data_IF_106186551843
#
_entry.id   IF_106186551843
#
_cell.length_a   1.000
_cell.length_b   1.000
_cell.length_c   1.000
_cell.angle_alpha   90.00
_cell.angle_beta   90.00
_cell.angle_gamma   90.00
#
_symmetry.space_group_name_H-M   'P 1'
#
loop_
_entity.id
_entity.type
_entity.pdbx_description
1 polymer ?
#
# COMPACT_ATOMS: atom_id res chain seq x y z
N UNK A 1 7.29 16.08 -6.34
CA UNK A 1 8.60 15.94 -5.62
C UNK A 1 9.67 15.04 -5.95
N UNK A 2 11.10 14.94 -5.65
CA UNK A 2 11.82 14.05 -6.40
C UNK A 2 12.18 13.25 -5.24
N UNK A 3 11.79 13.27 -3.96
CA UNK A 3 11.77 11.89 -2.76
C UNK A 3 10.89 11.53 -3.19
N UNK A 4 10.91 10.00 -2.64
CA UNK A 4 9.75 9.13 -2.70
C UNK A 4 9.52 8.87 -0.69
N UNK A 5 8.82 9.19 -0.33
CA UNK A 5 8.35 9.10 1.47
C UNK A 5 7.04 8.35 1.70
N UNK A 6 7.29 7.07 1.80
CA UNK A 6 6.19 6.52 1.59
C UNK A 6 5.50 6.37 3.38
N UNK A 7 4.67 7.37 4.02
CA UNK A 7 3.86 6.86 5.28
C UNK A 7 3.02 5.85 4.84
N UNK A 8 2.99 5.08 6.58
CA UNK A 8 2.40 4.02 6.74
C UNK A 8 1.16 4.16 7.75
N UNK A 9 -0.24 3.91 7.39
CA UNK A 9 -0.51 4.07 8.82
C UNK A 9 -0.81 2.81 9.90
N UNK A 10 -0.46 3.39 10.89
CA UNK A 10 -0.52 2.52 11.85
C UNK A 10 -1.73 2.97 12.84
N UNK A 11 -2.54 2.00 12.92
CA UNK A 11 -3.52 1.64 14.00
C UNK A 11 -2.91 1.91 15.43
N UNK A 12 -4.01 2.26 16.40
CA UNK A 12 -3.17 2.91 17.67
C UNK A 12 -4.59 2.76 18.48
N UNK A 13 -4.21 1.93 20.00
CA UNK A 13 -5.41 2.16 20.68
C UNK A 13 -6.05 3.34 21.14
N UNK A 14 -5.16 4.54 20.99
CA UNK A 14 -6.15 6.19 21.05
C UNK A 14 -6.24 6.89 19.64
N UNK A 15 -5.80 5.94 18.73
CA UNK A 15 -6.30 6.42 17.31
C UNK A 15 -5.32 5.96 15.87
N UNK A 16 -5.02 7.17 15.12
CA UNK A 16 -4.06 6.66 14.08
C UNK A 16 -2.70 7.49 13.75
N UNK A 17 -1.84 6.65 13.45
CA UNK A 17 -0.10 7.96 13.29
C UNK A 17 -0.07 7.23 11.83
N UNK A 18 0.67 8.24 11.08
CA UNK A 18 1.33 7.79 9.86
C UNK A 18 2.94 7.90 9.75
N UNK A 19 3.77 7.15 10.15
CA UNK A 19 5.39 7.25 10.59
C UNK A 19 5.51 7.14 8.97
N UNK A 20 6.90 7.53 8.17
CA UNK A 20 7.42 7.87 6.63
C UNK A 20 8.63 7.09 6.94
N UNK A 21 8.68 6.20 5.69
CA UNK A 21 10.05 5.62 5.66
C UNK A 21 10.65 6.74 4.44
N UNK A 22 11.62 7.36 4.95
CA UNK A 22 12.34 8.59 4.01
C UNK A 22 12.81 7.63 2.85
N UNK A 23 13.53 8.26 1.39
CA UNK A 23 13.73 7.51 0.33
C UNK A 23 13.32 5.93 0.37
N UNK A 24 12.42 5.95 0.19
CA UNK A 24 11.84 4.66 0.03
C UNK A 24 12.77 3.73 -1.01
N UNK A 25 12.79 4.47 -2.67
CA UNK A 25 13.03 4.47 -3.87
C UNK A 25 14.64 3.88 -3.51
N UNK A 26 15.13 4.51 -2.32
CA UNK A 26 16.79 3.79 -2.37
C UNK A 26 17.49 2.23 -1.29
N UNK A 27 16.38 1.84 -0.77
CA UNK A 27 16.07 0.90 0.24
C UNK A 27 15.51 -0.36 -0.96
N UNK A 28 16.36 -1.27 -0.12
CA UNK A 28 16.05 -2.75 -0.73
C UNK A 28 14.58 -3.40 0.22
N UNK A 29 14.17 -4.14 -0.56
CA UNK A 29 12.99 -4.51 0.00
C UNK A 29 12.76 -5.21 1.22
N UNK A 30 13.89 -5.79 2.07
CA UNK A 30 14.05 -5.73 3.18
C UNK A 30 14.51 -4.81 3.95
N UNK A 31 15.16 -3.61 3.33
CA UNK A 31 15.28 -2.33 4.05
C UNK A 31 14.02 -1.64 4.55
N UNK A 32 13.25 -2.01 3.21
CA UNK A 32 11.52 -1.88 3.66
C UNK A 32 11.03 -1.83 4.71
N UNK A 33 11.14 -3.41 4.62
CA UNK A 33 10.21 -4.30 5.48
C UNK A 33 10.74 -3.81 7.33
N UNK A 34 12.50 -3.68 6.88
CA UNK A 34 12.53 -3.42 8.84
C UNK A 34 12.36 -2.03 9.04
N UNK A 35 12.42 -1.15 8.14
CA UNK A 35 12.40 0.02 8.37
C UNK A 35 10.39 0.28 8.98
N UNK A 36 9.71 -0.75 8.08
CA UNK A 36 8.19 -0.69 8.35
C UNK A 36 8.42 -1.08 9.87
N UNK A 37 8.53 -2.12 9.94
CA UNK A 37 8.56 -2.90 11.43
C UNK A 37 9.14 -2.00 12.68
N UNK A 38 10.27 -1.56 12.45
CA UNK A 38 10.79 -0.17 13.36
C UNK A 38 10.13 0.31 13.96
N UNK A 39 9.51 0.78 12.53
CA UNK A 39 8.21 2.59 12.74
C UNK A 39 6.94 2.07 13.31
N UNK A 40 6.99 1.22 13.21
CA UNK A 40 5.44 0.54 13.38
C UNK A 40 5.31 0.18 15.17
N UNK A 41 6.57 -0.60 15.61
CA UNK A 41 6.72 -0.80 17.02
C UNK A 41 6.84 0.42 17.91
N UNK A 42 7.88 1.35 17.00
CA UNK A 42 7.95 2.61 17.85
C UNK A 42 6.82 3.38 18.12
N UNK A 43 5.75 3.37 16.90
CA UNK A 43 4.70 3.96 16.56
C UNK A 43 4.03 3.48 17.96
N UNK A 44 3.63 2.45 17.87
CA UNK A 44 3.24 1.41 19.47
C UNK A 44 3.25 1.84 20.70
N UNK A 45 4.57 2.39 21.24
CA UNK A 45 5.31 2.55 22.29
C UNK A 45 5.59 3.89 22.38
N UNK A 46 4.87 4.86 21.60
CA UNK A 46 4.98 5.92 21.52
C UNK A 46 6.11 6.77 21.76
N UNK A 47 7.21 5.95 20.96
CA UNK A 47 8.35 6.42 20.97
C UNK A 47 8.71 7.17 19.51
N UNK A 48 7.82 7.89 18.80
CA UNK A 48 8.33 8.17 17.59
C UNK A 48 8.65 10.17 17.83
N UNK A 49 9.44 10.52 16.97
CA UNK A 49 9.96 11.73 17.07
C UNK A 49 9.02 12.60 15.88
N UNK A 50 8.50 13.90 16.33
CA UNK A 50 7.80 14.66 15.27
C UNK A 50 8.04 14.53 13.56
N UNK A 51 9.42 14.55 13.62
CA UNK A 51 10.03 14.39 12.19
C UNK A 51 9.80 13.19 11.61
N UNK A 52 9.63 12.24 12.08
CA UNK A 52 9.09 10.46 11.54
C UNK A 52 7.74 10.86 11.07
N UNK A 53 6.68 11.92 11.40
CA UNK A 53 5.56 11.23 10.81
C UNK A 53 5.41 12.87 9.98
N UNK A 54 6.69 13.76 9.33
CA UNK A 54 6.56 14.81 8.81
C UNK A 54 6.79 13.85 7.08
N UNK A 55 6.75 15.02 6.15
CA UNK A 55 7.33 14.96 4.82
C UNK A 55 7.21 13.80 3.71
N UNK A 56 6.05 13.14 4.65
CA UNK A 56 5.55 11.77 3.47
C UNK A 56 5.47 12.09 2.45
N UNK A 57 5.38 11.62 1.06
CA UNK A 57 5.08 11.96 -0.40
C UNK A 57 3.56 11.47 -0.80
N UNK A 58 3.19 9.89 0.08
CA UNK A 58 1.98 9.12 -0.64
C UNK A 58 2.20 8.50 0.42
N UNK A 59 0.90 8.10 0.54
CA UNK A 59 0.38 7.24 1.86
C UNK A 59 -0.32 5.41 1.53
N UNK A 60 0.08 4.61 2.57
CA UNK A 60 -0.82 3.23 2.38
C UNK A 60 -1.41 2.82 3.36
N UNK A 61 -2.37 2.67 3.72
CA UNK A 61 -3.41 2.24 4.67
C UNK A 61 -3.77 0.93 4.52
N UNK A 62 -3.29 -0.22 5.83
CA UNK A 62 -4.15 -1.28 5.37
C UNK A 62 -5.59 -2.00 6.33
N UNK A 63 -6.50 -1.43 5.79
CA UNK A 63 -7.88 -1.47 6.46
C UNK A 63 -8.27 -3.23 6.89
N UNK A 64 -7.63 -3.81 5.60
CA UNK A 64 -7.83 -4.91 5.62
C UNK A 64 -7.40 -6.03 6.74
N UNK A 65 -6.28 -5.74 7.63
CA UNK A 65 -6.15 -6.62 8.34
C UNK A 65 -7.26 -6.61 9.79
N UNK A 66 -8.23 -5.67 9.86
CA UNK A 66 -9.41 -5.79 10.27
C UNK A 66 -10.80 -6.39 9.92
N UNK A 67 -10.29 -7.07 8.51
CA UNK A 67 -11.49 -7.89 7.78
C UNK A 67 -12.39 -6.79 6.58
N UNK A 68 -11.91 -5.52 6.34
CA UNK A 68 -12.66 -4.99 5.46
C UNK A 68 -12.38 -5.38 4.17
N UNK A 69 -13.11 -5.76 3.18
CA UNK A 69 -12.62 -5.89 2.18
C UNK A 69 -12.13 -4.95 0.81
N UNK A 70 -12.47 -4.03 1.13
CA UNK A 70 -11.42 -2.70 0.12
C UNK A 70 -12.38 -1.62 1.01
N UNK A 71 -11.43 -0.54 1.11
CA UNK A 71 -11.92 0.93 1.65
C UNK A 71 -11.61 2.15 0.69
N UNK A 72 -12.06 3.01 0.97
CA UNK A 72 -12.17 4.79 0.32
C UNK A 72 -11.29 5.42 1.42
N UNK A 73 -9.95 5.26 1.63
CA UNK A 73 -9.24 5.86 2.19
C UNK A 73 -9.02 7.80 2.69
N UNK A 74 -9.29 8.61 3.53
CA UNK A 74 -9.12 9.61 3.45
C UNK A 74 -7.71 10.16 3.41
N UNK A 75 -7.52 10.88 2.47
CA UNK A 75 -5.79 11.58 1.47
C UNK A 75 -5.27 12.17 3.12
N UNK A 76 -4.15 11.79 3.68
CA UNK A 76 -3.23 12.62 4.34
C UNK A 76 -2.67 13.88 3.86
N UNK A 77 -3.42 14.77 4.22
CA UNK A 77 -2.81 15.79 3.41
C UNK A 77 -1.57 16.62 4.07
N UNK A 78 -0.64 17.72 3.36
CA UNK A 78 -0.79 17.91 2.33
C UNK A 78 -0.71 17.01 1.36
N UNK A 79 -0.28 15.67 1.31
CA UNK A 79 -0.32 14.33 0.31
C UNK A 79 -1.32 14.76 -0.61
N UNK A 80 -1.78 14.14 -1.88
CA UNK A 80 -2.62 14.38 -3.13
C UNK A 80 -3.40 12.73 -3.43
N UNK A 81 -2.42 12.16 -3.06
CA UNK A 81 -3.02 10.23 -3.24
C UNK A 81 -2.60 9.53 -2.11
N UNK A 82 -3.66 8.80 -1.62
CA UNK A 82 -3.38 7.37 -0.52
C UNK A 82 -3.96 6.38 -1.14
N UNK A 83 -3.34 5.10 -1.21
CA UNK A 83 -3.43 3.58 -1.28
C UNK A 83 -3.97 2.82 -0.08
N UNK A 84 -5.15 2.02 -0.42
CA UNK A 84 -5.82 1.42 0.90
C UNK A 84 -5.78 0.39 -0.06
N UNK A 85 -5.29 -0.82 0.63
CA UNK A 85 -5.46 -2.33 0.85
C UNK A 85 -6.35 -2.96 1.45
N UNK A 86 -6.95 -3.87 0.90
CA UNK A 86 -8.16 -4.49 1.37
C UNK A 86 -7.67 -6.05 1.83
N UNK A 87 -8.56 -6.73 2.64
CA UNK A 87 -8.26 -7.98 3.33
C UNK A 87 -7.36 -9.06 2.10
N UNK A 88 -6.03 -9.89 2.27
CA UNK A 88 -5.45 -10.60 1.53
C UNK A 88 -6.21 -11.96 1.63
N UNK A 89 -7.18 -12.77 0.93
CA UNK A 89 -7.77 -13.71 0.99
C UNK A 89 -7.62 -14.77 0.19
N UNK A 90 -8.01 -15.57 0.25
CA UNK A 90 -8.45 -16.69 -0.70
C UNK A 90 -9.53 -16.79 -1.48
N UNK A 91 -9.90 -16.86 -3.05
CA UNK A 91 -10.72 -16.74 -3.84
C UNK A 91 -10.80 -17.12 -5.51
N UNK A 92 -11.64 -18.08 -5.72
CA UNK A 92 -12.25 -18.63 -6.52
C UNK A 92 -12.29 -17.69 -7.96
N UNK A 93 -10.58 -17.58 -8.58
CA UNK A 93 -10.87 -17.41 -9.97
C UNK A 93 -10.99 -17.76 -11.15
N UNK A 94 -10.91 -17.02 -12.32
CA UNK A 94 -11.61 -17.92 -13.19
C UNK A 94 -9.76 -17.59 -14.22
N UNK A 95 -9.48 -18.78 -14.56
CA UNK A 95 -8.06 -18.98 -15.34
C UNK A 95 -7.74 -19.33 -16.59
N UNK A 96 -7.54 -18.48 -17.44
CA UNK A 96 -7.64 -19.22 -18.94
C UNK A 96 -6.27 -19.92 -19.33
N UNK A 97 -6.08 -21.20 -19.56
CA UNK A 97 -4.89 -21.65 -19.95
C UNK A 97 -4.69 -21.10 -21.44
N UNK A 98 -3.21 -21.67 -21.68
CA UNK A 98 -2.74 -21.17 -23.35
C UNK A 98 -3.53 -21.87 -24.68
N UNK A 99 -4.33 -22.50 -24.01
CA UNK A 99 -5.52 -23.53 -25.21
C UNK A 99 -6.86 -22.50 -24.97
N UNK A 100 -6.61 -21.55 -24.40
CA UNK A 100 -7.80 -20.68 -24.66
C UNK A 100 -9.36 -21.28 -23.66
N UNK A 101 -8.85 -22.33 -22.81
CA UNK A 101 -9.74 -23.01 -21.76
C UNK A 101 -10.03 -22.59 -20.31
N UNK A 102 -11.17 -22.36 -20.00
CA UNK A 102 -11.21 -21.91 -19.12
C UNK A 102 -11.65 -22.67 -17.62
N UNK A 103 -10.51 -22.49 -16.89
CA UNK A 103 -10.00 -23.06 -15.73
C UNK A 103 -10.98 -22.48 -14.13
N UNK A 104 -11.20 -22.84 -12.87
CA UNK A 104 -11.21 -22.26 -11.68
C UNK A 104 -10.09 -22.81 -11.03
N UNK A 105 -9.44 -21.75 -10.33
CA UNK A 105 -8.19 -21.82 -9.75
C UNK A 105 -8.73 -21.04 -8.36
N UNK A 106 -8.24 -21.37 -7.21
CA UNK A 106 -7.79 -20.84 -6.00
C UNK A 106 -6.58 -20.06 -5.77
N UNK A 107 -6.65 -18.83 -5.65
CA UNK A 107 -5.82 -17.80 -5.62
C UNK A 107 -5.60 -16.35 -4.54
N UNK A 108 -4.78 -16.22 -4.24
CA UNK A 108 -4.62 -15.12 -3.01
C UNK A 108 -5.07 -14.13 -3.63
N UNK A 109 -5.87 -13.23 -3.38
CA UNK A 109 -6.00 -12.03 -4.12
C UNK A 109 -6.37 -10.93 -2.92
N UNK A 110 -6.16 -9.65 -2.98
CA UNK A 110 -6.78 -8.67 -2.68
C UNK A 110 -7.63 -7.18 -3.38
N UNK A 111 -7.93 -6.55 -2.79
CA UNK A 111 -8.39 -5.45 -3.59
C UNK A 111 -7.36 -4.11 -3.05
N UNK A 112 -7.15 -3.01 -4.22
CA UNK A 112 -6.32 -2.05 -4.15
C UNK A 112 -6.93 -1.03 -4.46
N UNK A 113 -7.15 0.25 -3.51
CA UNK A 113 -8.24 1.49 -3.67
C UNK A 113 -7.23 2.47 -3.99
N UNK A 114 -7.26 3.56 -4.66
CA UNK A 114 -6.65 4.79 -4.27
C UNK A 114 -7.77 6.16 -4.47
N UNK A 115 -7.38 6.68 -3.05
CA UNK A 115 -8.03 8.23 -3.44
C UNK A 115 -7.13 9.16 -3.76
N UNK A 116 -7.57 10.25 -4.16
CA UNK A 116 -6.59 11.47 -5.32
C UNK A 116 -7.25 12.54 -4.74
N UNK A 117 -6.46 13.67 -4.85
CA UNK A 117 -7.00 15.08 -4.97
C UNK A 117 -7.14 15.50 -6.68
N UNK A 118 -8.39 14.83 -7.23
CA UNK A 118 -8.87 15.11 -8.98
C UNK A 118 -8.69 16.98 -9.05
N UNK A 119 -8.03 17.63 -8.88
CA UNK A 119 -7.71 18.83 -8.81
C UNK A 119 -6.00 18.88 -9.78
N UNK A 120 -5.18 17.40 -9.19
CA UNK A 120 -3.87 17.13 -9.55
C UNK A 120 -3.80 16.12 -10.15
N UNK A 121 -4.76 15.02 -10.10
CA UNK A 121 -4.54 13.81 -10.97
C UNK A 121 -5.59 13.29 -11.39
N UNK A 122 -5.72 13.20 -13.00
CA UNK A 122 -7.26 12.81 -13.27
C UNK A 122 -7.18 10.95 -12.99
N UNK A 123 -8.07 10.71 -13.45
CA UNK A 123 -8.76 8.93 -13.63
C UNK A 123 -8.07 8.30 -13.97
N UNK A 124 -7.72 8.75 -15.11
CA UNK A 124 -6.82 7.56 -16.31
C UNK A 124 -5.33 7.68 -15.61
N UNK A 125 -4.79 8.53 -15.05
CA UNK A 125 -3.57 8.50 -14.11
C UNK A 125 -3.41 7.33 -13.15
N UNK A 126 -4.15 7.64 -12.28
CA UNK A 126 -4.55 7.22 -11.21
C UNK A 126 -4.65 5.18 -11.27
N UNK A 127 -5.59 5.35 -12.41
CA UNK A 127 -6.03 3.79 -13.07
C UNK A 127 -4.91 3.08 -13.50
N UNK A 128 -3.74 3.91 -14.26
CA UNK A 128 -3.11 3.63 -14.73
C UNK A 128 -1.53 2.91 -13.78
N UNK A 129 -1.72 3.97 -12.95
CA UNK A 129 -0.82 3.63 -11.34
C UNK A 129 -1.45 2.29 -10.59
N UNK A 130 -2.81 1.84 -10.55
CA UNK A 130 -3.02 0.94 -9.92
C UNK A 130 -2.76 -0.51 -10.65
N UNK A 131 -3.42 0.10 -12.13
CA UNK A 131 -2.26 -1.27 -13.10
C UNK A 131 -0.96 -1.53 -13.16
N UNK A 132 -0.59 -0.60 -13.09
CA UNK A 132 0.87 -0.92 -13.02
C UNK A 132 1.20 -1.35 -11.61
N UNK A 133 1.01 -0.78 -10.54
CA UNK A 133 1.22 -1.53 -9.06
C UNK A 133 1.12 -3.11 -9.14
N UNK A 134 -0.71 -3.28 -9.52
CA UNK A 134 -1.12 -4.64 -10.09
C UNK A 134 -0.32 -5.93 -10.79
N UNK A 135 0.39 -5.25 -12.13
CA UNK A 135 0.93 -5.90 -12.56
C UNK A 135 2.41 -6.03 -11.95
N UNK A 136 2.78 -5.32 -11.40
CA UNK A 136 4.28 -5.54 -10.71
C UNK A 136 4.51 -6.53 -9.51
N UNK A 137 3.01 -6.53 -8.79
CA UNK A 137 3.06 -7.70 -7.41
C UNK A 137 2.57 -9.09 -8.42
N UNK A 138 1.84 -9.19 -9.37
CA UNK A 138 1.32 -10.59 -10.07
C UNK A 138 3.09 -10.80 -10.74
N UNK A 139 3.93 -10.30 -11.28
CA UNK A 139 4.94 -10.73 -11.59
C UNK A 139 6.07 -10.52 -10.76
N UNK A 140 5.85 -10.08 -9.94
CA UNK A 140 7.13 -9.94 -8.76
C UNK A 140 7.95 -11.43 -8.97
N UNK A 141 9.61 -11.36 -8.87
CA UNK A 141 9.68 -12.71 -8.59
C UNK A 141 10.06 -13.71 -7.34
N UNK A 142 9.77 -14.43 -7.14
CA UNK A 142 9.58 -15.12 -6.45
C UNK A 142 11.33 -15.80 -5.47
N UNK A 143 12.45 -15.47 -6.25
CA UNK A 143 13.71 -15.16 -6.46
C UNK A 143 14.29 -13.94 -6.07
N UNK A 144 14.51 -13.79 -4.21
CA UNK A 144 14.98 -12.37 -4.23
C UNK A 144 14.47 -12.09 -2.80
N UNK A 145 13.34 -12.56 -2.38
CA UNK A 145 12.97 -12.48 -0.90
C UNK A 145 13.86 -12.49 -0.01
#
# INVERSE_FOLDING_TARGET
RKQINIGIAVALDWGLIVPVIRHADDLSLSGITRALNDLAARARAKKLSPEEVQEGTFTITNPGVFGSLMGTPIINQPQVAIMGVGAIEKRPKVMTGADGEDTIAIRTCAYFSLSFDHRVIDGAVADQFLAFVKKTIETFPETGL
#
